data_IF_303333930702
#
_entry.id   IF_303333930702
#
_cell.length_a   1.000
_cell.length_b   1.000
_cell.length_c   1.000
_cell.angle_alpha   90.00
_cell.angle_beta   90.00
_cell.angle_gamma   90.00
#
_symmetry.space_group_name_H-M   'P 1'
#
loop_
_entity.id
_entity.type
_entity.pdbx_description
1 polymer ?
#
# COMPACT_ATOMS: atom_id res chain seq x y z
N UNK A 1 -17.38 8.05 66.80
CA UNK A 1 -17.70 6.66 66.59
C UNK A 1 -16.84 5.80 65.12
N UNK A 2 -15.66 5.49 65.63
CA UNK A 2 -15.54 4.03 66.20
C UNK A 2 -16.66 2.71 65.42
N UNK A 3 -16.05 2.11 64.64
CA UNK A 3 -16.01 0.80 64.71
C UNK A 3 -15.95 0.20 63.48
N UNK A 4 -14.24 -0.58 63.31
CA UNK A 4 -14.46 -1.77 61.86
C UNK A 4 -14.85 -2.97 63.08
N UNK A 5 -14.69 -4.23 62.56
CA UNK A 5 -15.58 -5.60 62.80
C UNK A 5 -14.81 -6.19 63.71
N UNK A 6 -15.68 -7.85 63.67
CA UNK A 6 -14.63 -8.91 63.13
C UNK A 6 -15.31 -10.23 62.36
N UNK A 7 -14.21 -11.33 62.23
CA UNK A 7 -14.35 -12.28 62.67
C UNK A 7 -15.08 -13.10 61.58
N UNK A 8 -15.09 -14.71 61.08
CA UNK A 8 -13.98 -15.47 61.36
C UNK A 8 -14.24 -17.07 60.41
N UNK A 9 -13.92 -18.03 59.90
CA UNK A 9 -12.55 -18.81 59.88
C UNK A 9 -12.18 -19.29 58.51
N UNK A 10 -10.48 -19.26 58.35
CA UNK A 10 -9.52 -20.08 59.07
C UNK A 10 -10.03 -21.27 59.16
N UNK A 11 -9.61 -22.57 57.83
CA UNK A 11 -9.32 -24.02 57.89
C UNK A 11 -7.78 -23.72 57.44
N UNK A 12 -6.50 -24.02 58.34
CA UNK A 12 -5.22 -24.20 57.72
C UNK A 12 -5.20 -25.77 57.89
N UNK A 13 -4.86 -25.84 56.75
CA UNK A 13 -4.14 -27.55 56.65
C UNK A 13 -2.72 -27.13 56.68
N UNK A 14 -2.08 -27.74 57.85
CA UNK A 14 -0.85 -27.36 58.38
C UNK A 14 -0.10 -29.38 58.15
N UNK A 15 0.76 -29.67 57.11
CA UNK A 15 1.68 -30.49 57.04
C UNK A 15 2.95 -29.34 56.71
N UNK A 16 4.00 -29.25 57.56
CA UNK A 16 5.33 -29.08 57.83
C UNK A 16 5.73 -30.18 56.70
N UNK A 17 6.68 -29.90 55.89
CA UNK A 17 8.41 -30.27 56.41
C UNK A 17 9.27 -29.70 55.89
N UNK A 18 10.10 -28.83 56.17
CA UNK A 18 11.69 -28.54 56.39
C UNK A 18 12.35 -28.16 55.15
N UNK A 19 12.93 -26.72 55.02
CA UNK A 19 13.99 -26.26 54.11
C UNK A 19 15.40 -26.86 55.43
N UNK A 20 16.26 -27.80 54.88
CA UNK A 20 17.37 -27.71 55.03
C UNK A 20 18.62 -27.62 54.07
N UNK A 21 19.29 -26.41 53.89
CA UNK A 21 20.67 -26.78 52.99
C UNK A 21 21.76 -27.94 53.39
N UNK A 22 22.19 -28.38 52.48
CA UNK A 22 23.63 -29.00 52.52
C UNK A 22 23.74 -30.15 51.72
N UNK A 23 24.66 -29.18 50.70
CA UNK A 23 25.81 -30.19 50.28
C UNK A 23 25.48 -30.85 48.83
N UNK A 24 26.49 -31.66 47.84
CA UNK A 24 27.12 -30.94 47.23
C UNK A 24 27.07 -31.43 45.57
N UNK A 25 27.78 -30.96 44.09
CA UNK A 25 28.54 -31.46 43.49
C UNK A 25 28.38 -33.01 42.99
N UNK A 26 27.91 -33.45 41.31
CA UNK A 26 28.58 -34.16 41.05
C UNK A 26 27.79 -34.45 39.62
N UNK A 27 28.24 -34.74 38.28
CA UNK A 27 28.03 -34.79 37.23
C UNK A 27 26.70 -34.86 36.03
N UNK A 28 26.82 -33.77 35.09
CA UNK A 28 25.91 -33.87 33.84
C UNK A 28 26.46 -35.23 33.05
N UNK A 29 25.54 -35.36 31.94
CA UNK A 29 25.39 -34.86 30.89
C UNK A 29 24.02 -34.92 30.33
N UNK A 30 24.19 -34.51 28.89
CA UNK A 30 23.33 -34.28 27.83
C UNK A 30 21.96 -34.50 27.99
N UNK A 31 21.01 -33.62 27.55
CA UNK A 31 19.72 -33.68 26.65
C UNK A 31 18.90 -32.04 26.74
N UNK A 32 19.05 -31.49 25.50
CA UNK A 32 18.03 -30.45 25.24
C UNK A 32 18.29 -29.43 25.55
N UNK A 33 18.81 -28.42 24.39
CA UNK A 33 17.64 -27.31 24.01
C UNK A 33 17.75 -26.98 22.70
N UNK A 34 17.09 -27.59 21.84
CA UNK A 34 16.86 -26.80 20.40
C UNK A 34 17.08 -25.32 20.11
N UNK A 35 17.92 -24.81 20.08
CA UNK A 35 18.12 -22.76 20.10
C UNK A 35 17.18 -22.87 18.25
N UNK A 36 16.16 -22.40 18.79
CA UNK A 36 15.68 -22.22 17.42
C UNK A 36 16.67 -20.98 16.17
N UNK A 37 16.53 -21.50 15.44
CA UNK A 37 17.07 -20.69 14.43
C UNK A 37 16.03 -20.83 13.24
N UNK A 38 14.84 -20.32 14.08
CA UNK A 38 13.82 -19.35 13.46
C UNK A 38 13.95 -18.72 12.49
N UNK A 39 14.66 -19.11 11.29
CA UNK A 39 14.78 -18.34 9.93
C UNK A 39 13.38 -17.98 9.29
N UNK A 40 13.01 -16.54 10.03
CA UNK A 40 12.17 -16.15 9.59
C UNK A 40 12.13 -15.61 8.13
N UNK A 41 12.14 -16.43 6.68
CA UNK A 41 12.65 -16.08 5.59
C UNK A 41 10.82 -15.74 5.24
N UNK A 42 10.57 -14.55 6.05
CA UNK A 42 10.40 -13.63 5.32
C UNK A 42 10.85 -12.68 4.73
N UNK A 43 10.48 -13.54 3.55
CA UNK A 43 10.73 -13.15 2.28
C UNK A 43 9.97 -11.76 1.84
N UNK A 44 10.81 -10.56 1.82
CA UNK A 44 10.21 -9.41 1.70
C UNK A 44 9.08 -9.26 1.03
N UNK A 45 7.77 -8.76 1.64
CA UNK A 45 6.71 -8.97 0.21
C UNK A 45 7.07 -7.57 -0.61
N UNK A 46 7.57 -7.95 -1.72
CA UNK A 46 7.68 -7.44 -2.58
C UNK A 46 6.46 -7.54 -4.28
N UNK A 47 6.51 -6.16 -4.80
CA UNK A 47 4.99 -6.67 -5.62
C UNK A 47 5.53 -6.77 -6.73
N UNK A 48 5.64 -7.73 -7.60
CA UNK A 48 6.35 -7.78 -8.52
C UNK A 48 4.99 -7.16 -9.56
N UNK A 49 5.99 -5.98 -10.47
CA UNK A 49 5.28 -5.24 -11.01
C UNK A 49 5.37 -5.63 -12.75
N UNK A 50 6.07 -6.33 -13.27
CA UNK A 50 6.28 -6.78 -14.34
C UNK A 50 5.35 -8.68 -14.67
N UNK A 51 5.19 -9.09 -13.71
CA UNK A 51 5.04 -10.25 -13.76
C UNK A 51 5.45 -11.86 -13.88
N UNK A 52 7.06 -11.20 -13.44
CA UNK A 52 8.26 -12.55 -13.77
C UNK A 52 8.66 -13.57 -12.65
N UNK A 53 7.44 -13.22 -11.51
CA UNK A 53 7.83 -14.35 -10.74
C UNK A 53 9.39 -14.40 -9.54
N UNK A 54 10.15 -12.44 -9.81
CA UNK A 54 11.22 -12.04 -9.07
C UNK A 54 11.37 -10.89 -8.95
N UNK A 55 11.95 -10.71 -7.54
CA UNK A 55 12.50 -9.64 -7.29
C UNK A 55 13.45 -8.94 -8.21
N UNK A 56 12.99 -8.18 -9.19
CA UNK A 56 13.92 -6.76 -10.09
C UNK A 56 14.52 -6.04 -9.50
N UNK A 57 15.63 -5.43 -10.17
CA UNK A 57 16.37 -4.19 -9.14
C UNK A 57 15.46 -3.06 -9.12
N UNK A 58 14.72 -2.67 -10.19
CA UNK A 58 13.60 -1.87 -10.32
C UNK A 58 12.35 -1.64 -8.98
N UNK A 59 12.12 -2.99 -8.95
CA UNK A 59 11.44 -3.60 -8.10
C UNK A 59 11.11 -2.85 -6.85
N UNK A 60 12.83 -3.47 -5.91
CA UNK A 60 13.51 -3.59 -4.90
C UNK A 60 14.03 -1.96 -4.12
N UNK A 61 12.72 -1.27 -3.59
CA UNK A 61 12.69 -0.01 -3.05
C UNK A 61 14.08 -0.19 -2.04
N UNK A 62 14.86 -0.84 -1.81
CA UNK A 62 15.98 -0.47 -1.30
C UNK A 62 17.04 -0.06 -2.04
N UNK A 63 17.31 -0.46 -3.27
CA UNK A 63 17.91 0.35 -4.04
C UNK A 63 17.85 1.88 -4.27
N UNK A 64 18.86 2.53 -4.50
CA UNK A 64 19.03 3.59 -5.26
C UNK A 64 18.19 3.62 -6.51
N UNK A 65 17.62 5.35 -6.45
CA UNK A 65 16.82 5.60 -7.33
C UNK A 65 17.61 5.24 -8.87
N UNK A 66 18.87 5.52 -9.06
CA UNK A 66 19.53 5.61 -10.39
C UNK A 66 19.54 4.30 -10.42
N UNK A 67 20.05 3.24 -9.80
CA UNK A 67 19.82 1.53 -9.81
C UNK A 67 18.58 1.34 -10.61
N UNK A 68 17.66 1.76 -9.85
CA UNK A 68 16.46 1.64 -9.76
C UNK A 68 15.59 1.74 -11.49
N UNK A 69 16.07 3.44 -11.68
CA UNK A 69 15.95 3.83 -13.35
C UNK A 69 16.75 3.72 -14.40
N UNK A 70 17.86 3.13 -14.18
CA UNK A 70 18.66 2.15 -15.43
C UNK A 70 18.44 1.01 -15.55
N UNK A 71 17.91 0.30 -14.61
CA UNK A 71 17.37 -0.85 -14.77
C UNK A 71 15.57 -1.20 -15.75
N UNK A 72 14.78 -0.08 -15.23
CA UNK A 72 13.98 0.31 -16.08
C UNK A 72 14.07 0.97 -17.42
N UNK A 73 14.80 1.55 -17.47
CA UNK A 73 15.20 1.97 -18.45
C UNK A 73 15.90 1.32 -19.91
N UNK A 74 16.26 -0.08 -19.55
CA UNK A 74 17.39 -0.97 -20.08
C UNK A 74 15.69 -1.85 -20.56
N UNK A 75 14.93 -2.61 -19.78
CA UNK A 75 13.67 -3.16 -20.22
C UNK A 75 12.75 -2.68 -20.97
N UNK A 76 12.88 -1.39 -21.09
CA UNK A 76 11.91 -0.29 -21.94
C UNK A 76 12.29 -0.61 -23.30
N UNK A 77 11.14 -0.40 -23.89
CA UNK A 77 11.21 -0.52 -25.83
C UNK A 77 11.15 0.86 -25.68
N UNK A 78 11.80 1.45 -27.40
CA UNK A 78 11.77 3.09 -27.75
C UNK A 78 10.32 3.37 -27.61
N UNK A 79 9.07 2.17 -27.82
CA UNK A 79 7.49 3.00 -27.80
C UNK A 79 6.66 3.35 -26.68
N UNK A 80 7.74 2.82 -25.26
CA UNK A 80 7.59 2.87 -23.95
C UNK A 80 7.92 4.14 -23.41
N UNK A 81 9.10 4.11 -24.23
CA UNK A 81 10.04 5.31 -23.28
C UNK A 81 9.41 6.63 -24.07
N UNK A 82 8.51 6.56 -25.20
CA UNK A 82 8.23 7.86 -26.08
C UNK A 82 7.09 8.01 -25.42
N UNK A 83 6.18 7.17 -24.88
CA UNK A 83 4.58 6.62 -24.26
C UNK A 83 4.87 7.77 -22.78
N UNK A 84 6.00 7.46 -22.15
CA UNK A 84 6.55 7.76 -20.68
C UNK A 84 6.49 9.57 -20.76
N UNK A 85 6.99 10.16 -21.99
CA UNK A 85 7.15 11.27 -22.36
C UNK A 85 5.54 12.28 -22.55
N UNK A 86 4.65 11.21 -22.68
CA UNK A 86 3.37 11.89 -23.23
C UNK A 86 2.56 12.47 -21.64
N UNK A 87 1.91 13.37 -22.11
CA UNK A 87 1.00 14.19 -20.93
C UNK A 87 -0.62 13.87 -21.60
N UNK A 88 -1.88 13.48 -21.77
CA UNK A 88 -2.19 12.70 -22.28
C UNK A 88 -4.06 13.62 -21.01
N UNK A 89 -4.90 13.68 -22.02
CA UNK A 89 -6.51 13.95 -21.05
C UNK A 89 -7.02 12.50 -21.38
N UNK A 90 -7.38 12.31 -20.12
CA UNK A 90 -8.29 10.95 -20.41
C UNK A 90 -9.62 11.32 -20.80
N UNK A 91 -9.90 10.30 -21.88
CA UNK A 91 -11.07 9.86 -22.55
C UNK A 91 -12.45 9.99 -21.26
N UNK A 92 -13.31 11.20 -21.72
CA UNK A 92 -14.56 10.64 -20.88
C UNK A 92 -15.95 10.33 -21.87
N UNK A 93 -16.86 10.32 -21.56
CA UNK A 93 -18.49 10.07 -22.47
C UNK A 93 -19.00 11.57 -23.14
N UNK A 94 -17.67 12.81 -22.95
CA UNK A 94 -18.11 13.87 -23.42
C UNK A 94 -17.01 13.84 -24.42
N UNK A 95 -17.18 14.62 -25.73
CA UNK A 95 -16.61 14.76 -26.60
C UNK A 95 -15.57 15.51 -26.90
N UNK A 96 -15.86 16.67 -26.01
CA UNK A 96 -14.85 17.68 -25.25
C UNK A 96 -14.14 17.37 -24.76
N UNK A 97 -14.40 16.64 -23.65
CA UNK A 97 -13.44 15.77 -22.45
C UNK A 97 -13.67 16.55 -21.60
N UNK A 98 -14.51 17.12 -21.19
CA UNK A 98 -14.51 18.53 -20.35
C UNK A 98 -16.32 17.99 -19.24
N UNK A 99 -16.41 17.30 -17.97
CA UNK A 99 -17.04 17.66 -17.98
C UNK A 99 -17.83 16.28 -17.49
N UNK A 100 -17.57 15.40 -17.97
CA UNK A 100 -17.95 14.01 -18.39
C UNK A 100 -18.52 13.50 -17.08
N UNK A 101 -19.74 12.61 -16.51
CA UNK A 101 -19.96 11.55 -15.46
C UNK A 101 -18.97 10.67 -15.11
N UNK A 102 -18.23 10.50 -16.54
CA UNK A 102 -17.43 9.47 -16.23
C UNK A 102 -16.04 8.57 -17.48
N UNK A 103 -15.25 8.11 -17.10
CA UNK A 103 -14.40 7.74 -18.23
C UNK A 103 -14.81 6.74 -19.27
N UNK A 104 -13.87 7.52 -20.43
CA UNK A 104 -14.49 6.16 -21.43
C UNK A 104 -13.52 4.86 -21.32
N UNK A 105 -14.11 4.30 -20.60
CA UNK A 105 -12.59 2.93 -20.45
C UNK A 105 -12.03 2.27 -21.64
N UNK A 106 -13.13 2.20 -22.71
CA UNK A 106 -12.46 1.71 -23.89
C UNK A 106 -11.44 2.20 -24.23
N UNK A 107 -11.79 3.70 -24.41
CA UNK A 107 -10.63 4.76 -24.82
C UNK A 107 -9.27 4.88 -23.72
N UNK A 108 -9.64 5.00 -23.12
CA UNK A 108 -8.24 4.73 -21.87
C UNK A 108 -7.53 3.57 -21.71
N UNK A 109 -7.98 2.03 -22.68
CA UNK A 109 -7.51 0.94 -22.44
C UNK A 109 -6.43 1.20 -23.70
N UNK A 110 -7.14 1.79 -24.44
CA UNK A 110 -6.28 2.05 -26.01
C UNK A 110 -5.21 3.02 -25.67
N UNK A 111 -5.45 4.06 -24.30
CA UNK A 111 -4.69 5.20 -24.55
C UNK A 111 -3.13 4.33 -23.57
N UNK A 112 -3.62 3.62 -22.66
CA UNK A 112 -2.20 3.21 -21.69
C UNK A 112 -1.99 1.84 -22.33
N UNK A 113 -2.65 0.71 -22.92
CA UNK A 113 -2.07 -0.69 -23.53
C UNK A 113 -1.08 -0.64 -24.76
N UNK A 114 -1.91 1.13 -25.56
CA UNK A 114 -1.32 0.72 -27.24
C UNK A 114 -0.09 1.94 -26.92
N UNK A 115 -1.01 2.87 -26.61
CA UNK A 115 0.15 4.00 -26.62
C UNK A 115 1.16 4.39 -25.50
N UNK A 116 1.57 3.39 -24.17
CA UNK A 116 2.20 3.65 -23.40
C UNK A 116 1.93 4.78 -22.66
N UNK A 117 1.06 5.72 -22.29
CA UNK A 117 0.82 6.82 -21.87
C UNK A 117 0.52 6.33 -20.47
N UNK A 118 1.83 6.85 -19.52
CA UNK A 118 1.73 6.83 -17.60
C UNK A 118 1.09 8.15 -16.98
N UNK A 119 0.79 9.09 -17.86
CA UNK A 119 0.67 10.49 -17.30
C UNK A 119 -0.52 11.12 -17.93
N UNK A 120 -1.75 11.63 -16.96
CA UNK A 120 -3.00 12.09 -17.57
C UNK A 120 -3.70 12.91 -17.04
N UNK A 121 -4.23 14.08 -17.29
CA UNK A 121 -5.37 14.71 -16.69
C UNK A 121 -6.74 14.49 -16.65
N UNK A 122 -7.09 14.58 -15.61
CA UNK A 122 -8.54 13.77 -15.41
C UNK A 122 -9.18 15.63 -15.78
N UNK A 123 -10.77 15.40 -16.23
CA UNK A 123 -11.91 16.66 -16.78
C UNK A 123 -12.73 16.51 -16.34
N UNK A 124 -13.13 15.07 -15.14
CA UNK A 124 -14.58 14.97 -15.43
C UNK A 124 -14.80 15.59 -14.00
N UNK A 125 -16.24 15.78 -13.51
CA UNK A 125 -17.16 16.55 -12.48
C UNK A 125 -17.63 15.84 -12.04
N UNK A 126 -17.12 15.37 -10.93
CA UNK A 126 -17.90 14.47 -10.15
C UNK A 126 -17.66 14.67 -8.31
N UNK A 127 -18.40 13.89 -7.61
CA UNK A 127 -18.18 14.08 -6.06
C UNK A 127 -16.71 13.09 -6.12
N UNK A 128 -15.88 13.52 -4.73
CA UNK A 128 -14.57 12.92 -4.83
C UNK A 128 -14.34 11.68 -4.97
N UNK A 129 -15.42 10.85 -3.74
CA UNK A 129 -15.39 9.67 -3.72
C UNK A 129 -15.51 8.76 -4.66
N UNK A 130 -16.01 9.17 -5.99
CA UNK A 130 -16.46 8.56 -7.37
C UNK A 130 -15.54 8.85 -8.55
N UNK A 131 -14.66 10.08 -7.93
CA UNK A 131 -13.43 10.49 -8.57
C UNK A 131 -12.24 9.73 -8.32
N UNK A 132 -12.24 9.08 -7.15
CA UNK A 132 -11.12 8.44 -6.59
C UNK A 132 -11.54 6.49 -6.91
N UNK A 133 -12.77 6.45 -7.12
CA UNK A 133 -13.35 5.40 -7.60
C UNK A 133 -12.40 4.63 -9.10
N UNK A 134 -13.10 5.90 -9.98
CA UNK A 134 -12.49 6.05 -11.34
C UNK A 134 -11.32 6.07 -11.77
N UNK A 135 -10.56 6.72 -11.13
CA UNK A 135 -8.85 7.24 -11.04
C UNK A 135 -8.41 5.55 -10.63
N UNK A 136 -8.76 4.76 -9.48
CA UNK A 136 -8.58 3.37 -9.18
C UNK A 136 -8.98 2.48 -10.36
N UNK A 137 -10.03 2.34 -11.13
CA UNK A 137 -10.61 1.61 -12.10
C UNK A 137 -9.18 2.32 -13.17
N UNK A 138 -8.68 2.99 -13.69
CA UNK A 138 -7.71 3.45 -14.60
C UNK A 138 -6.35 3.02 -13.66
N UNK A 139 -5.93 2.92 -12.73
CA UNK A 139 -4.38 2.47 -11.98
C UNK A 139 -4.77 0.86 -12.29
N UNK A 140 -6.20 0.26 -12.12
CA UNK A 140 -5.82 -1.37 -12.21
C UNK A 140 -5.54 -1.95 -13.52
N UNK A 141 -6.14 -0.70 -14.38
CA UNK A 141 -6.05 -0.72 -15.67
C UNK A 141 -4.11 -0.85 -16.20
N UNK A 142 -3.78 0.16 -15.52
CA UNK A 142 -2.18 0.28 -16.17
C UNK A 142 -1.50 -0.79 -15.59
N UNK A 143 -1.90 -1.28 -14.18
CA UNK A 143 -1.25 -2.39 -13.68
C UNK A 143 -1.03 -3.56 -14.53
N UNK A 144 -1.71 -3.93 -15.50
CA UNK A 144 -2.09 -4.81 -16.43
C UNK A 144 -1.05 -4.49 -17.73
N UNK A 145 -0.35 -3.70 -17.83
CA UNK A 145 1.25 -3.64 -18.59
C UNK A 145 2.14 -4.04 -18.07
N UNK A 146 2.96 -4.10 -19.26
CA UNK A 146 4.53 -5.09 -19.28
C UNK A 146 5.25 -4.81 -18.24
N UNK A 147 5.34 -3.45 -18.14
CA UNK A 147 6.03 -2.85 -17.19
C UNK A 147 5.64 -2.07 -16.46
N UNK A 148 4.90 -1.95 -15.23
CA UNK A 148 3.87 -1.05 -14.45
C UNK A 148 5.05 -0.71 -13.66
N UNK A 149 5.19 0.80 -13.46
CA UNK A 149 6.07 1.74 -12.20
C UNK A 149 4.93 2.17 -11.51
N UNK A 150 5.25 2.26 -10.21
CA UNK A 150 4.52 3.20 -9.47
C UNK A 150 5.94 4.58 -9.19
N UNK A 151 5.57 5.92 -9.78
CA UNK A 151 6.17 6.58 -9.19
C UNK A 151 6.09 7.13 -7.45
N UNK A 152 7.17 6.84 -7.03
CA UNK A 152 7.78 7.04 -5.50
C UNK A 152 7.14 8.74 -5.09
N UNK A 153 6.24 7.97 -3.82
CA UNK A 153 5.31 8.58 -3.05
C UNK A 153 4.19 9.12 -3.25
N UNK A 154 3.70 9.15 -4.87
CA UNK A 154 2.61 9.12 -5.43
C UNK A 154 1.47 8.24 -5.60
N UNK A 155 0.57 7.66 -5.30
CA UNK A 155 0.11 6.45 -4.99
C UNK A 155 -1.02 6.45 -6.65
N UNK A 156 0.06 6.74 -7.79
CA UNK A 156 -0.79 7.17 -8.65
C UNK A 156 -0.28 7.45 -9.80
N UNK A 157 -0.93 7.16 -11.66
CA UNK A 157 -1.03 7.43 -12.60
C UNK A 157 -0.97 9.11 -12.22
N UNK A 158 -0.55 9.81 -12.23
CA UNK A 158 -0.42 11.84 -12.41
C UNK A 158 -1.52 11.86 -12.73
N UNK A 159 -2.75 11.57 -12.18
CA UNK A 159 -3.90 12.04 -12.75
C UNK A 159 -3.78 13.90 -12.01
N UNK A 160 -3.35 14.87 -12.91
CA UNK A 160 -3.15 15.76 -12.46
C UNK A 160 -4.70 16.38 -12.83
N UNK A 161 -5.38 16.82 -11.12
CA UNK A 161 -6.58 17.38 -11.35
C UNK A 161 -6.69 19.03 -11.43
N UNK A 162 -7.12 19.63 -12.24
CA UNK A 162 -7.48 20.84 -12.82
C UNK A 162 -8.59 21.39 -11.94
N UNK A 163 -8.14 21.46 -10.33
CA UNK A 163 -9.58 21.88 -9.64
C UNK A 163 -10.00 23.36 -10.25
N UNK A 164 -11.19 23.17 -11.07
CA UNK A 164 -11.75 23.66 -11.36
C UNK A 164 -13.01 24.25 -10.00
N UNK A 165 -12.66 25.04 -9.26
CA UNK A 165 -13.38 25.31 -8.04
C UNK A 165 -14.62 26.38 -8.57
N UNK A 166 -15.82 25.18 -8.20
CA UNK A 166 -16.89 25.56 -8.04
C UNK A 166 -17.35 25.38 -6.84
N UNK A 167 -16.99 27.10 -6.54
CA UNK A 167 -17.32 27.46 -4.90
C UNK A 167 -19.05 27.74 -5.39
N UNK A 168 -20.05 26.98 -5.47
CA UNK A 168 -21.66 27.24 -5.06
C UNK A 168 -22.20 25.58 -4.16
N UNK A 169 -22.88 25.91 -3.00
CA UNK A 169 -23.85 26.69 -2.91
C UNK A 169 -23.57 26.45 -1.02
N UNK A 170 -22.62 27.27 -0.45
CA UNK A 170 -23.34 27.81 0.50
C UNK A 170 -24.12 28.72 1.03
N UNK A 171 -25.37 28.76 0.71
CA UNK A 171 -26.55 29.50 1.37
C UNK A 171 -27.71 28.81 1.34
N UNK A 172 -27.22 28.15 2.41
CA UNK A 172 -28.34 28.10 4.01
C UNK A 172 -27.84 28.80 5.01
N UNK A 173 -28.85 30.11 5.55
CA UNK A 173 -28.33 30.74 6.66
C UNK A 173 -28.15 32.37 6.34
N UNK A 174 -28.67 33.30 5.81
CA UNK A 174 -29.45 34.13 6.23
C UNK A 174 -30.42 35.07 5.27
N UNK A 175 -31.28 34.82 5.70
CA UNK A 175 -32.80 35.67 5.29
C UNK A 175 -33.49 36.50 6.69
N UNK A 176 -33.66 37.51 6.87
CA UNK A 176 -34.91 37.31 8.54
C UNK A 176 -36.43 36.45 8.74
#
# INVERSE_FOLDING_TARGET
MRFAPPCIALTLDDRHIRMTAAHARILLPLAGLLLAASGSDASPVYRDLNHNGRLDPYEDSRRSADVRIDDLLMRMTLEEKVGTMMHASLPSGDPLGAGGTGYDMVAVRRMILERHVTSAITRLSVPPAELAEQNNAVQRLAETTRLWRRHHDAREILVMQTLSATTSNAASTRRL
#
